data_IF_943589929362
#
_entry.id   IF_943589929362
#
_cell.length_a   1.000
_cell.length_b   1.000
_cell.length_c   1.000
_cell.angle_alpha   90.00
_cell.angle_beta   90.00
_cell.angle_gamma   90.00
#
_symmetry.space_group_name_H-M   'P 1'
#
loop_
_entity.id
_entity.type
_entity.pdbx_description
1 polymer ?
#
# COMPACT_ATOMS: atom_id res chain seq x y z
N UNK A 1 -55.65 -18.77 30.82
CA UNK A 1 -55.76 -19.45 32.51
C UNK A 1 -55.33 -20.71 32.91
N UNK A 2 -55.92 -21.18 31.98
CA UNK A 2 -56.30 -23.04 32.29
C UNK A 2 -55.06 -23.45 32.01
N UNK A 3 -54.19 -23.52 30.76
CA UNK A 3 -53.18 -23.95 30.39
C UNK A 3 -51.98 -23.75 30.91
N UNK A 4 -51.55 -22.61 31.34
CA UNK A 4 -50.18 -22.32 32.27
C UNK A 4 -50.72 -23.01 33.47
N UNK A 5 -51.61 -22.98 34.42
CA UNK A 5 -52.11 -23.54 35.48
C UNK A 5 -51.66 -25.47 35.17
N UNK A 6 -52.00 -25.73 34.52
CA UNK A 6 -51.37 -27.49 34.00
C UNK A 6 -50.06 -27.31 33.93
N UNK A 7 -49.46 -26.35 33.22
CA UNK A 7 -47.76 -26.29 32.99
C UNK A 7 -47.17 -26.24 34.41
N UNK A 8 -47.52 -25.39 35.10
CA UNK A 8 -47.04 -25.53 36.77
C UNK A 8 -47.09 -26.57 37.25
N UNK A 9 -48.45 -27.27 37.23
CA UNK A 9 -48.60 -28.70 37.85
C UNK A 9 -47.49 -30.16 37.32
N UNK A 10 -47.27 -29.89 35.90
CA UNK A 10 -46.20 -30.51 35.77
C UNK A 10 -44.76 -30.30 35.96
N UNK A 11 -44.70 -28.77 36.69
CA UNK A 11 -42.89 -28.73 37.28
C UNK A 11 -42.81 -27.41 36.13
N UNK A 12 -43.24 -27.29 35.40
CA UNK A 12 -42.59 -26.49 34.42
C UNK A 12 -42.83 -24.70 34.86
N UNK A 13 -42.45 -23.96 35.24
CA UNK A 13 -42.42 -22.91 35.57
C UNK A 13 -41.59 -21.89 34.65
N UNK A 14 -40.96 -21.87 33.64
CA UNK A 14 -40.63 -20.92 32.74
C UNK A 14 -41.70 -20.29 31.78
N UNK A 15 -41.56 -19.13 31.95
CA UNK A 15 -42.79 -17.81 32.28
C UNK A 15 -42.04 -17.37 30.50
N UNK A 16 -40.75 -17.56 30.21
CA UNK A 16 -40.54 -17.38 28.83
C UNK A 16 -41.73 -17.95 27.73
N UNK A 17 -42.03 -16.81 26.51
CA UNK A 17 -43.30 -17.24 25.76
C UNK A 17 -42.77 -18.38 24.56
N UNK A 18 -42.73 -19.96 24.36
CA UNK A 18 -41.98 -20.20 23.21
C UNK A 18 -43.00 -19.60 21.94
N UNK A 19 -41.86 -19.05 21.26
CA UNK A 19 -42.49 -18.38 20.49
C UNK A 19 -42.62 -18.66 19.02
N UNK A 20 -43.35 -18.63 18.38
CA UNK A 20 -43.75 -19.57 17.38
C UNK A 20 -42.47 -19.39 16.11
N UNK A 21 -42.16 -20.69 16.47
CA UNK A 21 -41.07 -21.12 15.15
C UNK A 21 -40.40 -20.53 14.08
N UNK A 22 -39.56 -19.29 13.91
CA UNK A 22 -39.09 -19.25 12.82
C UNK A 22 -39.19 -19.99 11.84
N UNK A 23 -40.06 -19.58 10.43
CA UNK A 23 -39.67 -20.76 9.03
C UNK A 23 -38.75 -21.11 8.94
N UNK A 24 -38.39 -22.00 8.55
CA UNK A 24 -36.73 -23.01 8.53
C UNK A 24 -36.14 -22.27 7.50
N UNK A 25 -34.88 -21.97 7.96
CA UNK A 25 -33.79 -21.71 6.99
C UNK A 25 -33.98 -21.99 6.06
N UNK A 26 -34.65 -20.74 4.93
CA UNK A 26 -34.39 -21.78 3.21
C UNK A 26 -33.27 -22.28 2.50
N UNK A 27 -32.11 -21.83 3.27
CA UNK A 27 -30.92 -22.64 2.99
C UNK A 27 -29.46 -22.49 4.51
N UNK A 28 -29.11 -23.19 4.21
CA UNK A 28 -27.80 -23.43 5.02
C UNK A 28 -26.58 -22.22 5.02
N UNK A 29 -26.22 -22.09 6.62
CA UNK A 29 -24.93 -21.02 6.56
C UNK A 29 -23.62 -21.41 5.46
N UNK A 30 -24.10 -23.02 5.21
CA UNK A 30 -22.32 -23.23 4.68
C UNK A 30 -23.14 -23.20 2.58
N UNK A 31 -24.40 -23.24 2.36
CA UNK A 31 -24.91 -22.69 0.61
C UNK A 31 -24.35 -21.49 0.80
N UNK A 32 -24.39 -20.73 1.30
CA UNK A 32 -23.94 -19.46 1.49
C UNK A 32 -22.64 -19.13 1.39
N UNK A 33 -21.95 -19.76 2.46
CA UNK A 33 -20.19 -19.83 1.98
C UNK A 33 -19.36 -20.29 1.09
N UNK A 34 -20.45 -21.60 0.34
CA UNK A 34 -19.74 -22.35 -0.81
C UNK A 34 -19.67 -20.95 -1.94
N UNK A 35 -21.18 -20.27 -2.18
CA UNK A 35 -21.13 -19.42 -3.08
C UNK A 35 -20.36 -18.27 -2.81
N UNK A 36 -19.48 -18.05 -1.62
CA UNK A 36 -18.46 -17.31 -1.53
C UNK A 36 -17.20 -17.40 -1.84
N UNK A 37 -16.90 -19.04 -1.56
CA UNK A 37 -15.78 -19.61 -1.67
C UNK A 37 -15.49 -19.08 -3.32
N UNK A 38 -16.54 -19.85 -3.89
CA UNK A 38 -16.22 -19.67 -5.57
C UNK A 38 -16.26 -18.37 -5.70
N UNK A 39 -17.26 -17.27 -5.92
CA UNK A 39 -16.92 -16.08 -6.10
C UNK A 39 -16.97 -14.90 -5.35
N UNK A 40 -16.21 -13.90 -4.76
CA UNK A 40 -16.49 -13.03 -3.25
C UNK A 40 -17.21 -11.88 -3.56
N UNK A 41 -16.88 -11.97 -4.99
CA UNK A 41 -17.28 -10.24 -5.35
C UNK A 41 -18.99 -10.15 -6.03
N UNK A 42 -19.97 -11.32 -5.58
CA UNK A 42 -21.05 -11.16 -5.85
C UNK A 42 -21.76 -10.13 -4.93
N UNK A 43 -23.16 -9.48 -5.92
CA UNK A 43 -23.65 -9.04 -5.43
C UNK A 43 -24.91 -9.55 -4.17
N UNK A 44 -25.34 -9.12 -3.28
CA UNK A 44 -26.91 -9.64 -2.34
C UNK A 44 -27.81 -10.03 -3.17
N UNK A 45 -27.78 -9.52 -4.80
CA UNK A 45 -28.97 -9.72 -5.21
C UNK A 45 -28.57 -11.15 -6.09
N UNK A 46 -27.53 -11.34 -6.75
CA UNK A 46 -27.05 -12.67 -7.30
C UNK A 46 -27.23 -14.06 -6.85
N UNK A 47 -26.61 -13.86 -5.30
CA UNK A 47 -27.01 -14.57 -4.33
C UNK A 47 -27.76 -14.97 -3.99
N UNK A 48 -28.78 -13.97 -3.83
CA UNK A 48 -30.84 -14.33 -3.63
C UNK A 48 -31.13 -15.15 -4.70
N UNK A 49 -30.72 -14.50 -5.87
CA UNK A 49 -31.14 -15.48 -6.90
C UNK A 49 -31.11 -17.07 -6.78
N UNK A 50 -29.61 -16.83 -6.88
CA UNK A 50 -29.03 -17.91 -6.31
C UNK A 50 -29.47 -19.56 -5.77
N UNK A 51 -30.05 -18.82 -4.71
CA UNK A 51 -30.66 -18.98 -3.48
C UNK A 51 -32.17 -19.26 -3.39
N UNK A 52 -32.70 -19.09 -4.39
CA UNK A 52 -34.00 -18.42 -4.79
C UNK A 52 -35.08 -17.75 -3.51
N UNK A 53 -34.12 -16.45 -2.60
CA UNK A 53 -34.54 -16.12 -1.83
C UNK A 53 -34.67 -14.77 -2.03
N UNK A 54 -35.26 -14.00 -0.94
CA UNK A 54 -35.52 -12.52 -0.99
C UNK A 54 -33.89 -11.75 -0.72
N UNK A 55 -33.34 -10.85 -1.20
CA UNK A 55 -32.63 -9.75 -1.12
C UNK A 55 -32.00 -9.68 0.84
N UNK A 56 -33.18 -8.83 1.11
CA UNK A 56 -32.99 -9.19 2.51
C UNK A 56 -32.68 -10.55 3.57
N UNK A 57 -33.16 -11.72 2.88
CA UNK A 57 -32.36 -12.44 3.39
C UNK A 57 -31.14 -12.99 3.86
N UNK A 58 -30.38 -12.81 1.98
CA UNK A 58 -29.11 -12.60 2.50
C UNK A 58 -28.40 -11.63 3.36
N UNK A 59 -28.95 -10.33 3.04
CA UNK A 59 -28.05 -9.68 3.84
C UNK A 59 -28.17 -9.63 5.56
N UNK A 60 -29.32 -10.05 5.96
CA UNK A 60 -29.69 -10.68 7.29
C UNK A 60 -28.44 -11.47 7.25
N UNK A 61 -28.56 -12.51 6.39
CA UNK A 61 -27.55 -13.91 6.89
C UNK A 61 -25.82 -13.69 7.00
N UNK A 62 -25.45 -12.62 6.36
CA UNK A 62 -24.48 -11.87 6.21
C UNK A 62 -23.84 -11.44 7.39
N UNK A 63 -24.77 -10.31 7.91
CA UNK A 63 -24.61 -10.21 8.99
C UNK A 63 -24.23 -11.16 10.08
N UNK A 64 -25.49 -11.93 10.16
CA UNK A 64 -24.96 -12.83 11.17
C UNK A 64 -24.15 -13.68 11.27
N UNK A 65 -23.39 -13.75 10.22
CA UNK A 65 -22.16 -14.37 9.86
C UNK A 65 -21.07 -14.04 10.04
N UNK A 66 -20.85 -12.57 10.37
CA UNK A 66 -19.92 -11.36 10.52
C UNK A 66 -19.72 -10.98 9.12
N UNK A 67 -20.04 -11.23 8.32
CA UNK A 67 -19.39 -10.97 7.10
C UNK A 67 -19.82 -9.61 6.80
N UNK A 68 -18.50 -8.70 6.18
CA UNK A 68 -18.25 -7.38 6.11
C UNK A 68 -18.05 -7.19 4.45
N UNK A 69 -18.66 -6.44 3.63
CA UNK A 69 -18.48 -5.77 2.34
C UNK A 69 -17.12 -4.74 2.18
N UNK A 70 -16.32 -5.20 1.93
CA UNK A 70 -14.96 -4.51 1.70
C UNK A 70 -14.81 -4.39 0.36
N UNK A 71 -14.32 -3.05 -0.32
CA UNK A 71 -14.03 -2.49 -1.72
C UNK A 71 -12.29 -3.66 -2.07
N UNK A 72 -12.51 -4.34 -2.97
CA UNK A 72 -11.13 -5.14 -3.67
C UNK A 72 -10.20 -3.91 -3.47
N UNK A 73 -8.98 -3.82 -3.63
CA UNK A 73 -7.45 -3.62 -3.38
C UNK A 73 -7.19 -3.28 -5.30
N UNK A 74 -7.03 -1.98 -6.14
CA UNK A 74 -6.20 -1.74 -6.88
C UNK A 74 -5.01 -2.43 -7.10
N UNK A 75 -4.57 -3.46 -7.61
CA UNK A 75 -2.96 -3.83 -8.11
C UNK A 75 -2.40 -3.20 -9.30
N UNK A 76 -1.42 -2.70 -9.27
CA UNK A 76 -0.53 -1.84 -10.40
C UNK A 76 -0.74 -2.94 -11.80
N UNK A 77 -0.86 -4.08 -11.75
CA UNK A 77 -0.69 -4.65 -12.86
C UNK A 77 -1.11 -5.80 -12.75
N UNK A 78 -1.67 -7.20 -14.02
CA UNK A 78 -1.77 -8.27 -13.69
C UNK A 78 -0.74 -9.24 -14.12
N UNK A 79 -0.46 -9.81 -13.12
CA UNK A 79 1.33 -10.62 -13.07
C UNK A 79 1.07 -11.68 -14.04
N UNK A 80 1.75 -11.82 -15.52
CA UNK A 80 2.37 -13.03 -16.09
C UNK A 80 3.03 -13.98 -14.72
N UNK A 81 3.09 -15.44 -15.10
CA UNK A 81 3.69 -16.77 -14.41
C UNK A 81 4.81 -16.20 -14.29
N UNK A 82 5.49 -15.88 -15.45
CA UNK A 82 7.36 -15.15 -15.85
C UNK A 82 7.62 -14.01 -14.63
N UNK A 83 6.97 -13.03 -14.76
CA UNK A 83 6.81 -11.85 -13.79
C UNK A 83 6.80 -12.46 -12.13
N UNK A 84 6.29 -12.56 -12.04
CA UNK A 84 6.00 -14.10 -10.71
C UNK A 84 6.88 -14.44 -10.52
N UNK A 85 7.53 -15.54 -11.08
CA UNK A 85 8.92 -16.30 -11.18
C UNK A 85 10.06 -15.21 -11.07
N UNK A 86 9.97 -14.25 -11.94
CA UNK A 86 11.16 -13.67 -12.04
C UNK A 86 11.18 -12.47 -10.10
N UNK A 87 10.29 -12.40 -9.36
CA UNK A 87 9.88 -11.48 -8.46
C UNK A 87 10.41 -12.62 -7.01
N UNK A 88 9.64 -13.58 -7.35
CA UNK A 88 10.05 -15.02 -6.38
C UNK A 88 11.96 -14.80 -6.57
N UNK A 89 12.47 -15.29 -7.38
CA UNK A 89 13.57 -15.15 -7.67
C UNK A 89 14.29 -14.13 -7.32
N UNK A 90 14.25 -13.32 -7.51
CA UNK A 90 14.43 -11.50 -7.16
C UNK A 90 14.66 -11.47 -5.71
N UNK A 91 13.36 -12.00 -5.16
CA UNK A 91 13.33 -11.25 -3.70
C UNK A 91 13.87 -12.40 -3.02
N UNK A 92 14.07 -13.60 -3.13
CA UNK A 92 14.61 -14.90 -2.43
C UNK A 92 16.28 -14.79 -2.36
N UNK A 93 16.76 -14.20 -3.72
CA UNK A 93 18.07 -13.98 -3.34
C UNK A 93 18.37 -12.82 -2.79
N UNK A 94 17.57 -11.32 -2.93
CA UNK A 94 18.12 -10.33 -1.89
C UNK A 94 17.88 -10.88 -0.41
N UNK A 95 17.21 -11.68 -0.49
CA UNK A 95 16.52 -11.53 1.28
C UNK A 95 17.77 -12.87 1.68
N UNK A 96 18.17 -13.67 0.97
CA UNK A 96 19.31 -15.13 1.12
C UNK A 96 20.88 -13.65 1.42
N UNK A 97 21.11 -12.79 0.55
CA UNK A 97 21.74 -11.71 0.64
C UNK A 97 21.81 -11.15 2.03
N UNK A 98 20.62 -10.48 2.38
CA UNK A 98 20.53 -10.23 3.44
C UNK A 98 20.90 -10.96 4.66
N UNK A 99 20.62 -12.19 5.00
CA UNK A 99 20.48 -12.89 6.08
C UNK A 99 22.07 -13.31 6.48
N UNK A 100 22.63 -13.38 5.18
CA UNK A 100 24.58 -13.16 5.79
C UNK A 100 25.23 -12.19 6.30
N UNK A 101 24.71 -10.71 5.74
CA UNK A 101 25.02 -9.69 6.03
C UNK A 101 23.95 -8.46 5.26
N UNK A 102 23.78 -7.98 6.10
CA UNK A 102 23.36 -6.23 5.91
C UNK A 102 23.80 -5.86 5.35
N UNK A 103 23.20 -5.40 4.00
CA UNK A 103 23.33 -3.99 3.22
C UNK A 103 22.96 -2.91 3.11
N UNK A 104 21.71 -3.22 3.54
CA UNK A 104 20.53 -2.02 3.74
C UNK A 104 21.09 -0.56 3.47
N UNK A 105 22.17 -0.19 4.96
CA UNK A 105 22.98 1.31 5.11
C UNK A 105 24.02 1.60 4.04
N UNK A 106 23.87 0.70 2.67
CA UNK A 106 24.64 1.25 1.90
C UNK A 106 23.36 1.67 0.66
N UNK A 107 22.15 1.09 0.58
CA UNK A 107 20.78 1.23 -0.50
C UNK A 107 20.54 3.36 -0.73
N UNK A 108 21.02 3.33 -1.42
CA UNK A 108 20.71 4.76 -2.08
C UNK A 108 19.67 4.10 -3.11
N UNK A 109 18.38 4.76 -3.24
CA UNK A 109 17.25 4.42 -4.02
C UNK A 109 16.73 5.98 -4.33
N UNK A 110 15.89 6.07 -5.82
CA UNK A 110 15.44 6.95 -6.54
C UNK A 110 14.17 6.76 -7.46
N UNK A 111 13.56 7.11 -7.64
CA UNK A 111 12.53 6.82 -8.81
C UNK A 111 11.69 8.41 -8.86
N UNK A 112 10.86 8.35 -10.07
CA UNK A 112 10.44 9.38 -10.67
C UNK A 112 8.79 9.81 -10.32
N UNK A 113 8.28 10.76 -9.72
CA UNK A 113 6.83 10.90 -9.40
C UNK A 113 6.15 12.54 -10.23
N UNK A 114 5.27 12.08 -11.10
CA UNK A 114 4.56 13.04 -11.63
C UNK A 114 3.34 13.88 -10.35
N UNK A 115 4.07 15.14 -9.66
CA UNK A 115 2.89 16.18 -9.46
C UNK A 115 2.15 17.21 -10.13
N UNK A 116 0.64 17.23 -9.85
CA UNK A 116 -0.14 18.08 -10.64
C UNK A 116 -0.12 18.98 -9.72
N UNK A 117 -0.21 20.07 -9.93
CA UNK A 117 -0.47 21.81 -9.88
C UNK A 117 -1.86 21.36 -8.70
N UNK A 118 -2.47 20.45 -9.19
CA UNK A 118 -3.98 20.63 -8.98
C UNK A 118 -4.52 19.20 -8.24
N UNK A 119 -4.48 19.04 -6.86
CA UNK A 119 -4.97 18.03 -6.60
C UNK A 119 -6.37 17.60 -6.00
N UNK A 120 -7.66 17.35 -6.68
CA UNK A 120 -8.45 17.60 -6.21
C UNK A 120 -9.08 16.15 -5.57
N UNK A 121 -9.37 16.37 -4.15
CA UNK A 121 -9.76 14.86 -3.65
C UNK A 121 -11.45 15.01 -3.54
N UNK A 122 -12.04 13.80 -3.80
CA UNK A 122 -13.50 13.94 -3.22
C UNK A 122 -13.37 13.78 -1.90
N UNK A 123 -14.43 15.04 -1.37
CA UNK A 123 -14.74 14.47 -0.21
C UNK A 123 -15.99 13.93 0.52
N UNK A 124 -15.47 13.44 1.77
CA UNK A 124 -17.50 13.13 2.33
C UNK A 124 -18.04 14.41 3.27
N UNK A 125 -19.01 14.43 3.08
CA UNK A 125 -19.88 15.60 3.70
C UNK A 125 -21.11 14.73 4.52
N UNK A 126 -21.50 15.01 5.64
CA UNK A 126 -22.61 14.56 6.50
C UNK A 126 -23.86 15.96 5.62
N UNK A 127 -25.02 15.50 5.09
CA UNK A 127 -25.60 16.00 4.24
C UNK A 127 -27.05 15.27 5.13
N UNK A 128 -28.34 16.14 5.40
CA UNK A 128 -29.64 15.57 5.73
C UNK A 128 -29.69 14.64 4.49
N UNK A 129 -31.08 14.03 4.97
CA UNK A 129 -31.60 12.64 4.02
C UNK A 129 -31.99 13.44 3.14
N UNK A 130 -31.87 12.95 1.57
CA UNK A 130 -32.36 13.57 0.57
C UNK A 130 -31.19 14.82 0.02
N UNK A 131 -30.83 15.67 0.81
CA UNK A 131 -29.92 16.74 0.03
C UNK A 131 -28.66 16.12 -0.12
N UNK A 132 -28.05 16.82 -1.56
CA UNK A 132 -27.02 16.66 -2.15
C UNK A 132 -25.60 17.18 -1.68
N UNK A 133 -24.43 16.22 -1.76
CA UNK A 133 -23.51 16.54 -1.25
C UNK A 133 -22.91 17.67 -2.13
N UNK A 134 -22.02 18.34 -1.87
CA UNK A 134 -20.84 19.33 -2.61
C UNK A 134 -20.42 18.44 -3.77
N UNK A 135 -20.47 19.26 -4.82
CA UNK A 135 -19.34 18.55 -5.85
C UNK A 135 -18.35 18.75 -5.83
N UNK A 136 -17.30 17.87 -6.56
CA UNK A 136 -15.85 18.13 -6.63
C UNK A 136 -15.59 18.03 -7.85
N UNK A 137 -15.08 19.03 -8.91
CA UNK A 137 -14.31 18.57 -10.20
C UNK A 137 -13.52 17.20 -10.29
N UNK A 138 -13.25 16.85 -10.90
CA UNK A 138 -12.34 15.84 -11.48
C UNK A 138 -11.05 16.39 -11.97
N UNK A 139 -10.01 15.44 -11.31
CA UNK A 139 -8.44 15.98 -12.04
C UNK A 139 -8.50 15.84 -13.25
N UNK A 140 -8.12 17.22 -14.07
CA UNK A 140 -8.04 17.16 -15.64
C UNK A 140 -6.70 16.59 -15.71
N UNK A 141 -6.56 15.20 -16.17
CA UNK A 141 -5.72 14.41 -16.68
C UNK A 141 -4.42 14.87 -17.65
N UNK A 142 -4.88 16.07 -18.40
CA UNK A 142 -3.90 17.07 -19.21
C UNK A 142 -3.56 18.13 -18.46
N UNK A 143 -3.49 18.45 -17.02
CA UNK A 143 -3.37 19.73 -16.05
C UNK A 143 -1.96 20.30 -16.18
N UNK A 144 -1.56 20.89 -15.51
CA UNK A 144 -0.36 21.07 -15.42
C UNK A 144 0.00 20.15 -14.06
N UNK A 145 1.74 19.51 -14.57
CA UNK A 145 2.81 18.98 -13.84
C UNK A 145 3.69 18.93 -13.89
N UNK A 146 4.56 18.43 -12.66
CA UNK A 146 6.04 18.93 -12.90
C UNK A 146 6.88 16.94 -12.37
N UNK A 147 7.88 16.97 -13.36
CA UNK A 147 8.16 15.68 -12.15
C UNK A 147 8.99 15.58 -11.71
N UNK A 148 8.54 15.32 -10.21
CA UNK A 148 10.23 15.15 -9.44
C UNK A 148 10.56 13.70 -9.57
N UNK A 149 11.94 13.75 -9.60
CA UNK A 149 13.35 13.23 -9.37
C UNK A 149 13.34 13.23 -8.42
N UNK A 150 13.70 11.90 -7.00
CA UNK A 150 14.55 12.24 -6.04
C UNK A 150 15.24 10.78 -5.58
N UNK A 151 16.08 11.13 -5.24
CA UNK A 151 17.40 10.00 -4.37
C UNK A 151 17.29 10.21 -3.13
N UNK A 152 17.23 9.15 -2.48
CA UNK A 152 17.20 9.34 -0.99
C UNK A 152 18.31 7.89 0.03
N UNK A 153 18.36 7.71 1.04
CA UNK A 153 19.43 6.69 1.49
C UNK A 153 18.37 6.67 2.72
N UNK A 154 18.47 5.31 3.99
CA UNK A 154 18.42 5.18 4.89
C UNK A 154 18.15 6.97 6.42
N UNK A 155 19.27 7.90 5.91
CA UNK A 155 19.62 8.79 6.86
C UNK A 155 18.78 9.75 6.29
N UNK A 156 18.38 10.33 4.89
CA UNK A 156 17.38 11.45 4.46
C UNK A 156 17.38 11.28 2.87
N UNK A 157 16.70 12.55 2.27
CA UNK A 157 16.87 12.57 0.75
C UNK A 157 18.85 13.40 0.52
N UNK A 158 19.27 12.82 -0.36
CA UNK A 158 20.73 13.27 -0.85
C UNK A 158 20.45 14.41 -2.00
N UNK A 159 19.39 13.87 -3.04
CA UNK A 159 19.59 14.70 -3.82
C UNK A 159 17.81 14.17 -4.79
N UNK A 160 16.99 15.51 -5.39
CA UNK A 160 15.76 16.29 -5.92
C UNK A 160 16.07 16.75 -6.78
N UNK A 161 15.25 16.94 -7.84
CA UNK A 161 14.81 18.55 -8.58
C UNK A 161 13.57 17.82 -9.27
N UNK A 162 13.11 19.13 -9.52
CA UNK A 162 11.68 18.92 -9.96
C UNK A 162 12.06 19.62 -11.99
N UNK A 163 11.45 18.85 -12.58
CA UNK A 163 11.27 19.04 -13.92
C UNK A 163 10.04 19.46 -14.57
N UNK A 164 10.32 20.81 -15.37
CA UNK A 164 8.90 21.26 -15.88
C UNK A 164 7.95 20.37 -16.34
N UNK A 165 6.85 21.55 -17.04
CA UNK A 165 6.14 20.43 -17.88
C UNK A 165 6.52 19.94 -18.87
N UNK A 166 6.23 18.74 -19.34
CA UNK A 166 6.44 18.49 -20.87
C UNK A 166 8.01 18.18 -20.85
N UNK A 167 8.61 18.30 -19.96
CA UNK A 167 10.02 17.77 -19.52
C UNK A 167 10.19 16.35 -18.95
N UNK A 168 11.11 15.53 -19.53
CA UNK A 168 10.60 14.28 -19.43
C UNK A 168 12.14 13.27 -19.21
N UNK A 169 12.28 12.24 -17.94
CA UNK A 169 13.78 11.81 -17.89
C UNK A 169 14.51 11.04 -19.12
N UNK A 170 15.15 11.46 -19.79
CA UNK A 170 16.04 10.51 -20.74
C UNK A 170 17.42 9.96 -20.47
N UNK A 171 17.79 8.75 -21.21
CA UNK A 171 19.16 8.79 -20.61
C UNK A 171 20.23 8.98 -20.45
N UNK A 172 20.49 10.23 -21.36
CA UNK A 172 21.24 11.51 -20.58
C UNK A 172 21.09 12.03 -19.47
N UNK A 173 19.74 12.46 -19.32
CA UNK A 173 19.38 13.02 -18.38
C UNK A 173 19.61 11.97 -16.85
N UNK A 174 19.23 10.58 -17.10
CA UNK A 174 19.69 10.41 -15.87
C UNK A 174 20.82 10.06 -15.23
N UNK A 175 21.82 9.72 -16.95
CA UNK A 175 23.64 9.85 -16.40
C UNK A 175 23.63 11.21 -15.80
N UNK A 176 23.37 12.33 -16.04
CA UNK A 176 23.42 14.12 -15.85
C UNK A 176 23.00 13.74 -14.68
N UNK A 177 21.74 13.16 -13.43
CA UNK A 177 21.13 13.28 -12.42
C UNK A 177 22.06 12.18 -11.20
N UNK A 178 22.51 11.12 -12.10
CA UNK A 178 23.43 10.42 -11.35
C UNK A 178 24.66 10.67 -10.83
N UNK A 179 25.31 12.08 -11.65
CA UNK A 179 26.68 12.56 -11.62
C UNK A 179 26.24 13.57 -10.52
N UNK A 180 25.20 14.58 -10.45
CA UNK A 180 24.81 15.21 -9.63
C UNK A 180 24.51 14.61 -8.20
N UNK A 181 24.21 13.25 -8.38
CA UNK A 181 23.77 12.59 -6.69
C UNK A 181 24.91 12.33 -6.32
N UNK A 182 25.90 11.62 -7.43
CA UNK A 182 27.17 11.21 -6.70
C UNK A 182 28.22 12.75 -5.65
N UNK A 183 28.13 13.85 -6.40
CA UNK A 183 28.49 14.91 -5.75
C UNK A 183 27.77 15.04 -4.73
N UNK A 184 26.34 14.95 -4.47
CA UNK A 184 25.96 15.50 -3.46
C UNK A 184 25.99 14.50 -2.38
N UNK A 185 26.08 13.18 -2.79
CA UNK A 185 26.53 11.84 -2.22
C UNK A 185 27.85 12.07 -1.13
N UNK A 186 29.16 12.51 -2.11
CA UNK A 186 30.09 12.79 -1.40
C UNK A 186 30.13 13.93 -0.63
N UNK A 187 29.00 15.29 -0.43
CA UNK A 187 29.12 16.21 0.31
C UNK A 187 28.41 15.64 1.57
N UNK A 188 27.25 15.18 1.75
CA UNK A 188 26.67 14.39 2.91
C UNK A 188 26.91 13.53 3.51
N UNK A 189 27.50 12.58 3.10
CA UNK A 189 27.64 11.21 3.40
C UNK A 189 29.48 10.71 3.30
N UNK A 190 30.14 11.02 4.53
CA UNK A 190 31.63 11.23 4.54
C UNK A 190 32.65 9.88 4.21
N UNK A 191 31.32 8.59 4.50
CA UNK A 191 31.96 6.88 4.41
C UNK A 191 32.46 6.86 2.38
N UNK A 192 31.01 7.69 1.66
CA UNK A 192 31.56 7.48 0.25
C UNK A 192 32.55 8.06 0.07
N UNK A 193 32.99 9.56 0.49
CA UNK A 193 33.94 10.48 -0.24
C UNK A 193 35.49 9.55 0.40
N UNK A 194 34.88 8.85 1.20
CA UNK A 194 36.57 7.96 1.86
C UNK A 194 36.43 7.03 0.87
N UNK A 195 35.83 6.35 0.16
CA UNK A 195 35.77 5.65 -0.77
C UNK A 195 35.76 4.00 -0.03
N UNK A 196 34.92 3.83 1.57
CA UNK A 196 34.96 2.72 2.58
C UNK A 196 33.84 1.77 2.25
N UNK A 197 32.97 2.62 1.46
CA UNK A 197 31.87 1.52 1.10
C UNK A 197 31.50 1.73 -0.29
N UNK A 198 30.98 0.92 -0.76
CA UNK A 198 30.63 1.11 -2.09
C UNK A 198 29.39 1.22 -2.17
N UNK A 199 28.16 2.79 -2.84
CA UNK A 199 27.28 2.52 -2.74
C UNK A 199 26.23 1.21 -3.64
N UNK A 200 25.34 1.07 -3.45
CA UNK A 200 24.16 0.32 -4.22
C UNK A 200 22.97 1.09 -4.29
N UNK A 201 22.86 1.29 -6.04
CA UNK A 201 21.80 1.54 -6.42
C UNK A 201 20.33 0.91 -6.36
N UNK A 202 18.91 1.12 -6.32
CA UNK A 202 18.26 0.56 -6.16
C UNK A 202 17.37 1.90 -6.87
N UNK A 203 16.98 1.47 -8.12
CA UNK A 203 16.01 1.91 -8.76
C UNK A 203 15.27 1.07 -9.74
N UNK A 204 14.22 1.59 -10.56
CA UNK A 204 13.08 0.58 -11.49
C UNK A 204 13.66 0.00 -12.71
N UNK A 205 13.20 -0.55 -13.62
CA UNK A 205 13.24 -1.26 -15.04
C UNK A 205 12.98 -0.08 -15.97
N UNK A 206 12.47 1.11 -15.61
CA UNK A 206 12.50 1.78 -16.91
C UNK A 206 13.41 2.04 -18.14
N UNK A 207 12.93 2.09 -19.21
CA UNK A 207 14.27 2.32 -20.58
C UNK A 207 14.87 3.32 -20.16
N UNK A 208 14.83 4.63 -19.61
CA UNK A 208 16.52 5.38 -19.29
C UNK A 208 17.19 4.90 -18.00
N UNK A 209 16.51 4.06 -17.24
CA UNK A 209 17.77 3.76 -16.24
C UNK A 209 18.34 2.23 -16.75
N UNK A 210 18.06 1.67 -17.95
CA UNK A 210 18.39 0.29 -18.67
C UNK A 210 19.23 1.01 -19.85
N UNK A 211 19.36 1.78 -20.55
CA UNK A 211 19.81 2.66 -21.37
C UNK A 211 22.22 2.27 -21.32
N UNK A 212 22.32 2.63 -22.57
CA UNK A 212 23.42 2.44 -22.71
C UNK A 212 24.38 3.35 -21.30
N UNK A 213 23.84 4.32 -21.61
CA UNK A 213 24.42 5.81 -20.92
C UNK A 213 24.53 5.56 -19.45
N UNK A 214 22.94 5.27 -18.66
CA UNK A 214 22.86 5.13 -17.48
C UNK A 214 23.63 3.75 -17.02
N UNK A 215 23.99 2.78 -17.56
CA UNK A 215 25.36 1.31 -16.93
C UNK A 215 26.95 1.86 -17.23
N UNK A 216 26.86 2.46 -18.00
CA UNK A 216 28.25 3.15 -18.30
C UNK A 216 28.62 4.48 -17.04
N UNK A 217 27.44 5.04 -16.59
CA UNK A 217 27.46 5.91 -15.26
C UNK A 217 27.90 5.09 -14.41
N UNK A 218 26.75 4.20 -13.96
CA UNK A 218 27.20 3.27 -12.78
C UNK A 218 27.97 2.64 -12.62
N UNK A 219 28.82 1.96 -13.71
CA UNK A 219 30.08 1.47 -13.64
C UNK A 219 31.13 1.92 -13.56
N UNK A 220 31.24 3.15 -13.82
CA UNK A 220 32.16 4.47 -14.48
C UNK A 220 32.73 4.83 -12.55
N UNK A 221 31.28 5.08 -11.86
CA UNK A 221 31.05 5.66 -10.72
C UNK A 221 31.54 4.26 -9.76
N UNK A 222 31.82 3.25 -10.33
CA UNK A 222 31.85 1.91 -9.20
C UNK A 222 31.08 1.52 -8.38
N UNK A 223 29.22 1.56 -8.37
CA UNK A 223 28.78 1.77 -8.25
C UNK A 223 27.91 0.45 -8.10
N UNK A 224 26.91 -0.54 -7.33
CA UNK A 224 26.11 -2.16 -7.27
C UNK A 224 25.16 -1.73 -7.89
N UNK A 225 24.60 -2.18 -8.68
CA UNK A 225 23.19 -2.31 -9.25
C UNK A 225 22.29 -3.64 -8.73
N UNK A 226 21.25 -2.60 -7.79
CA UNK A 226 20.47 -3.65 -7.17
C UNK A 226 19.47 -4.33 -8.16
N UNK A 227 19.36 -5.65 -8.66
CA UNK A 227 18.38 -6.50 -9.42
C UNK A 227 16.89 -6.13 -8.67
N UNK A 228 16.11 -5.35 -9.52
CA UNK A 228 14.63 -4.98 -9.38
C UNK A 228 14.00 -5.67 -10.29
N UNK A 229 12.74 -6.27 -9.71
CA UNK A 229 11.63 -7.16 -10.76
C UNK A 229 10.57 -5.52 -11.58
N UNK A 230 10.49 -6.36 -12.68
CA UNK A 230 9.34 -5.76 -13.26
C UNK A 230 7.95 -5.34 -12.58
N UNK A 231 7.50 -4.28 -12.71
CA UNK A 231 6.05 -3.97 -12.27
C UNK A 231 6.05 -4.48 -10.94
N UNK A 232 6.61 -3.65 -10.31
CA UNK A 232 7.67 -4.07 -8.67
C UNK A 232 7.10 -3.09 -7.23
N UNK A 233 6.12 -2.17 -7.44
CA UNK A 233 5.86 -0.85 -6.59
C UNK A 233 6.12 -1.23 -5.18
N UNK A 234 6.18 -2.29 -4.84
CA UNK A 234 5.67 -2.90 -3.60
C UNK A 234 7.00 -3.10 -2.97
N UNK A 235 8.22 -3.17 -3.73
CA UNK A 235 9.54 -3.53 -3.62
C UNK A 235 9.94 -2.44 -3.96
N UNK A 236 9.61 -1.52 -4.14
CA UNK A 236 10.15 -0.10 -4.19
C UNK A 236 9.95 0.96 -3.13
N UNK A 237 11.60 1.40 -2.21
CA UNK A 237 10.71 2.25 -0.89
C UNK A 237 10.34 3.41 -1.16
N UNK A 238 10.89 4.03 -2.51
CA UNK A 238 10.01 5.60 -2.95
C UNK A 238 8.44 5.34 -3.18
N UNK A 239 8.14 3.92 -3.91
CA UNK A 239 6.78 4.10 -4.10
C UNK A 239 5.71 3.86 -3.16
N UNK A 240 6.73 2.30 -1.93
CA UNK A 240 5.31 2.15 -1.49
C UNK A 240 5.61 3.04 -0.03
N UNK A 241 7.04 3.92 0.10
CA UNK A 241 7.16 4.52 1.33
C UNK A 241 6.83 6.20 1.70
N UNK A 242 8.04 6.54 0.48
CA UNK A 242 7.97 8.06 0.14
C UNK A 242 7.01 8.41 -0.23
N UNK A 243 6.46 8.06 -1.38
CA UNK A 243 5.60 8.64 -2.43
C UNK A 243 4.22 8.45 -1.62
N UNK A 244 3.91 7.36 -1.38
CA UNK A 244 3.01 7.05 -0.04
C UNK A 244 2.34 8.19 0.86
N UNK A 245 3.39 8.32 1.39
CA UNK A 245 3.49 9.33 2.42
C UNK A 245 3.22 11.05 1.84
N UNK A 246 3.63 11.05 0.60
CA UNK A 246 3.62 12.61 -0.06
C UNK A 246 2.42 12.61 -0.74
N UNK A 247 1.60 11.51 -0.94
CA UNK A 247 0.52 11.61 -2.07
C UNK A 247 -0.51 12.10 -0.73
N UNK A 248 -0.22 11.90 0.58
CA UNK A 248 -1.16 12.00 1.87
C UNK A 248 -0.80 13.27 1.81
N UNK A 249 0.66 14.10 1.84
CA UNK A 249 0.53 15.67 1.87
C UNK A 249 0.10 16.61 0.88
N UNK A 250 0.05 16.18 -0.19
CA UNK A 250 -0.74 16.24 -1.56
C UNK A 250 -1.86 16.59 -1.82
N UNK A 251 -2.78 16.00 -1.17
CA UNK A 251 -4.16 15.82 -1.38
C UNK A 251 -4.88 16.92 -0.87
N UNK A 252 -5.60 17.30 -1.87
CA UNK A 252 -6.24 18.78 -1.66
C UNK A 252 -5.20 19.76 -1.99
N UNK A 253 -4.21 20.11 -2.20
CA UNK A 253 -3.43 21.07 -2.24
C UNK A 253 -3.49 21.27 -3.70
N UNK A 254 -3.31 22.93 -4.32
CA UNK A 254 -3.56 23.93 -5.48
C UNK A 254 -1.91 24.66 -5.13
N UNK A 255 -1.02 24.18 -6.35
CA UNK A 255 -0.01 25.22 -6.46
C UNK A 255 -0.41 26.33 -7.90
N UNK A 256 -0.03 27.74 -7.54
CA UNK A 256 -0.58 28.45 -8.91
C UNK A 256 1.01 28.66 -9.48
N UNK A 257 2.39 28.03 -8.71
CA UNK A 257 3.79 28.55 -9.49
C UNK A 257 4.14 26.96 -9.35
N UNK A 258 5.30 27.15 -10.42
CA UNK A 258 5.94 25.83 -9.98
C UNK A 258 7.52 26.45 -9.08
N UNK A 259 7.18 27.66 -8.69
CA UNK A 259 8.16 27.81 -7.38
C UNK A 259 7.70 27.74 -5.84
N UNK A 260 6.47 27.96 -6.50
CA UNK A 260 5.22 27.55 -5.19
C UNK A 260 5.56 25.82 -4.09
N UNK A 261 5.34 25.13 -6.01
CA UNK A 261 5.43 23.69 -5.52
C UNK A 261 7.13 22.87 -5.16
N UNK A 262 7.98 23.88 -5.58
CA UNK A 262 9.23 23.54 -5.37
C UNK A 262 9.72 23.94 -4.05
N UNK A 263 8.85 24.69 -3.81
CA UNK A 263 9.00 25.38 -2.00
C UNK A 263 7.95 24.80 -0.97
N UNK A 264 7.33 23.52 -1.48
CA UNK A 264 6.24 23.00 -0.88
C UNK A 264 7.28 21.70 -0.93
N UNK A 265 7.73 21.34 -1.85
CA UNK A 265 8.95 19.64 -1.95
C UNK A 265 9.52 19.97 -0.91
N UNK A 266 10.36 20.97 -0.91
CA UNK A 266 11.87 21.18 0.30
C UNK A 266 11.06 21.51 1.51
N UNK A 267 10.33 21.78 1.86
CA UNK A 267 9.33 22.41 3.23
C UNK A 267 8.71 21.05 3.16
N UNK A 268 8.31 19.83 3.22
CA UNK A 268 8.00 18.73 2.69
C UNK A 268 9.09 17.91 2.77
N UNK A 269 10.31 17.34 2.59
CA UNK A 269 11.72 17.02 2.65
C UNK A 269 12.02 16.67 4.26
N UNK A 270 12.03 18.44 4.34
CA UNK A 270 12.89 18.95 5.39
C UNK A 270 12.11 18.41 7.07
N UNK A 271 10.96 18.84 6.67
CA UNK A 271 9.79 17.77 7.94
C UNK A 271 9.72 16.65 8.33
N UNK A 272 10.40 15.35 7.34
CA UNK A 272 10.97 14.54 7.81
C UNK A 272 12.25 14.23 8.57
N UNK A 273 11.59 13.12 9.78
CA UNK A 273 13.18 13.08 10.18
C UNK A 273 13.97 11.83 9.66
N UNK A 274 15.00 11.20 10.18
CA UNK A 274 15.72 10.45 9.35
C UNK A 274 15.02 9.18 9.64
N UNK A 275 14.29 9.21 11.11
CA UNK A 275 13.87 7.66 11.57
C UNK A 275 12.58 7.20 10.26
N UNK A 276 11.75 8.24 9.69
CA UNK A 276 11.21 8.01 8.38
C UNK A 276 11.82 7.83 7.43
N UNK A 277 13.16 7.91 6.80
CA UNK A 277 13.89 7.29 5.70
C UNK A 277 14.41 6.18 6.40
N UNK A 278 14.60 5.62 7.43
CA UNK A 278 15.22 4.34 7.96
C UNK A 278 14.11 3.57 7.77
N UNK A 279 13.07 3.51 8.39
CA UNK A 279 11.89 2.44 8.59
C UNK A 279 10.94 2.24 6.85
N UNK A 280 11.49 3.31 5.66
CA UNK A 280 11.41 2.47 4.46
C UNK A 280 12.12 2.21 3.85
N UNK A 281 13.62 1.83 4.04
CA UNK A 281 14.74 1.27 3.86
C UNK A 281 14.92 -0.07 4.75
N UNK A 282 14.31 -0.18 6.06
CA UNK A 282 14.62 -1.55 6.59
C UNK A 282 13.21 -2.59 6.30
N UNK A 283 12.32 -1.55 5.40
CA UNK A 283 10.95 -2.61 5.56
C UNK A 283 11.19 -3.33 4.11
N UNK A 284 12.35 -3.12 3.78
CA UNK A 284 12.98 -4.23 2.46
C UNK A 284 13.06 -5.60 2.57
N UNK A 285 13.32 -6.28 3.48
CA UNK A 285 13.80 -7.89 4.01
C UNK A 285 12.09 -8.03 4.58
N UNK A 286 11.04 -7.88 5.24
CA UNK A 286 10.14 -7.72 5.03
C UNK A 286 9.25 -8.16 3.73
N UNK A 287 9.11 -7.09 3.04
CA UNK A 287 8.84 -7.06 1.74
C UNK A 287 9.41 -8.05 0.82
N UNK A 288 10.44 -8.69 0.94
CA UNK A 288 11.01 -9.61 -0.04
C UNK A 288 10.71 -10.94 0.76
N UNK A 289 10.82 -11.29 1.63
CA UNK A 289 9.98 -12.27 2.46
C UNK A 289 8.55 -12.45 2.25
N UNK A 290 7.79 -11.32 2.18
CA UNK A 290 6.24 -10.98 1.36
C UNK A 290 5.96 -11.91 0.23
N UNK A 291 7.24 -11.09 -0.52
CA UNK A 291 7.04 -11.70 -1.79
C UNK A 291 7.25 -12.77 -2.27
N UNK A 292 8.36 -13.16 -1.49
CA UNK A 292 8.26 -15.00 -1.02
C UNK A 292 7.30 -15.66 -0.74
N UNK A 293 6.92 -15.43 0.51
CA UNK A 293 5.86 -16.44 0.59
C UNK A 293 4.47 -16.13 0.11
N UNK A 294 4.32 -15.24 -1.16
CA UNK A 294 3.10 -14.93 -1.80
C UNK A 294 3.99 -15.56 -3.09
N UNK A 295 4.73 -16.30 -3.14
CA UNK A 295 4.68 -16.89 -4.30
C UNK A 295 5.68 -15.81 -5.83
N UNK A 296 5.51 -14.78 -5.64
CA UNK A 296 5.97 -13.76 -6.37
C UNK A 296 4.92 -12.93 -6.37
N UNK A 297 3.37 -13.32 -6.18
CA UNK A 297 2.34 -12.46 -6.13
C UNK A 297 2.37 -10.76 -5.37
N UNK A 298 1.61 -10.18 -5.75
CA UNK A 298 1.38 -8.44 -4.67
C UNK A 298 0.81 -9.26 -3.15
N UNK A 299 1.49 -8.94 -2.39
CA UNK A 299 0.73 -8.49 -1.02
C UNK A 299 0.77 -7.43 0.07
N UNK A 300 -0.16 -7.36 0.80
CA UNK A 300 -0.18 -6.57 1.97
C UNK A 300 0.52 -6.12 2.82
N UNK A 301 0.57 -4.44 2.87
CA UNK A 301 1.51 -4.21 3.68
C UNK A 301 0.71 -4.31 5.19
N UNK A 302 -0.42 -4.03 5.31
CA UNK A 302 -0.71 -4.40 7.09
C UNK A 302 -2.25 -4.80 6.72
N UNK A 303 -3.11 -5.62 7.62
CA UNK A 303 -3.91 -6.39 7.69
C UNK A 303 -4.80 -5.45 9.03
N UNK A 304 -5.21 -4.45 8.08
CA UNK A 304 -6.04 -3.45 9.41
C UNK A 304 -7.36 -4.13 9.84
N UNK A 305 -7.17 -4.91 10.99
CA UNK A 305 -8.13 -5.25 11.70
C UNK A 305 -8.96 -4.10 12.29
N UNK A 306 -9.66 -3.12 11.80
CA UNK A 306 -10.89 -2.26 12.80
C UNK A 306 -11.83 -3.09 13.11
N UNK A 307 -11.49 -2.90 14.20
CA UNK A 307 -12.65 -3.18 15.44
C UNK A 307 -13.41 -2.22 15.62
N UNK A 308 -14.55 -2.44 15.54
CA UNK A 308 -15.75 -0.99 15.67
C UNK A 308 -15.81 -0.58 16.72
N UNK A 309 -15.24 -0.54 17.78
CA UNK A 309 -15.55 -0.03 19.32
C UNK A 309 -14.29 -0.04 20.17
N UNK A 310 -12.81 -0.38 19.78
CA UNK A 310 -11.85 0.04 21.04
C UNK A 310 -10.31 -0.26 20.15
N UNK A 311 -9.64 1.03 19.83
CA UNK A 311 -8.42 0.95 19.38
C UNK A 311 -7.38 -0.01 20.13
N UNK A 312 -7.44 -0.89 20.01
CA UNK A 312 -6.51 -2.29 19.99
C UNK A 312 -4.51 -1.91 19.33
N UNK A 313 -3.75 -1.70 19.82
CA UNK A 313 -2.56 -1.69 18.65
C UNK A 313 -1.82 -3.50 18.82
N UNK A 314 -1.79 -4.03 18.02
CA UNK A 314 -1.18 -5.33 18.01
C UNK A 314 -0.47 -5.20 17.12
N UNK A 315 1.12 -5.59 17.98
CA UNK A 315 1.99 -5.61 16.59
C UNK A 315 2.81 -7.67 16.63
N UNK A 316 2.94 -7.80 15.72
CA UNK A 316 3.06 -9.47 15.59
C UNK A 316 4.60 -9.58 15.85
N UNK A 317 5.18 -10.16 16.80
CA UNK A 317 6.36 -10.80 16.90
C UNK A 317 6.75 -12.22 16.87
N UNK A 318 8.00 -12.88 16.19
CA UNK A 318 7.61 -13.82 15.76
C UNK A 318 7.33 -15.45 16.90
N UNK A 319 6.88 -14.89 17.89
CA UNK A 319 6.44 -16.10 19.19
C UNK A 319 5.45 -15.52 20.31
N UNK A 320 3.93 -16.12 19.15
CA UNK A 320 2.79 -15.96 19.96
C UNK A 320 2.33 -14.64 20.57
N UNK A 321 1.05 -15.06 20.89
CA UNK A 321 0.45 -13.58 20.99
C UNK A 321 0.16 -13.33 22.57
N UNK A 322 0.74 -11.77 22.83
CA UNK A 322 0.92 -11.04 24.05
C UNK A 322 -0.49 -9.84 23.79
N UNK A 323 -1.39 -9.86 24.67
CA UNK A 323 -2.46 -8.47 24.76
C UNK A 323 -1.82 -7.56 26.18
N UNK A 324 -1.60 -6.59 25.73
CA UNK A 324 -0.81 -5.28 26.26
C UNK A 324 -2.66 -5.07 27.07
N UNK A 325 -3.08 -4.83 27.74
CA UNK A 325 -3.93 -3.54 28.22
C UNK A 325 -3.60 -2.82 28.89
N UNK A 326 -3.47 -1.29 28.35
CA UNK A 326 -3.24 -0.09 28.29
C UNK A 326 -4.63 0.20 29.33
N UNK A 327 -4.81 0.55 30.48
CA UNK A 327 -6.14 1.00 31.01
C UNK A 327 -6.35 2.47 30.26
#
# INVERSE_FOLDING_TARGET
CRLWYKNFQRGDFDVSSEGCGRPSKKFEDADLKSLLEGDDGQTQKQLAEQLNVDQSTVSRRLKAMGMILKLGRTVPHELTKRQQENRNTTCQMLHNRYKKKSFLHRIITGDEKWIYFENPKRKRSYVKRGEQPQMTARPNRFGKKAMLCVFWDQAGVIWWNLLNHEETVTSERYKQQLIDLDRELCKYRSEYRRRQLKPILLDDNAPPHRGKPAKDIVQSLNWEQLPHAAYSPDLAPSDYHLFASLGHALAEQRFDSYENLKKRMGEWFNSKDQLFFWQGIHKLPESWWKCVANNGQYFEEHMIIRFPTINVFCSIKKNGFICIHLV
#
